data_IF_682626466901
#
_entry.id   IF_682626466901
#
_cell.length_a   1.000
_cell.length_b   1.000
_cell.length_c   1.000
_cell.angle_alpha   90.00
_cell.angle_beta   90.00
_cell.angle_gamma   90.00
#
_symmetry.space_group_name_H-M   'P 1'
#
loop_
_entity.id
_entity.type
_entity.pdbx_description
1 polymer ?
#
# COMPACT_ATOMS: atom_id res chain seq x y z
N UNK A 1 -70.17 47.08 -5.23
CA UNK A 1 -69.70 45.84 -4.84
C UNK A 1 -68.26 46.09 -5.12
N UNK A 2 -67.65 46.43 -4.38
CA UNK A 2 -65.86 47.10 -4.55
C UNK A 2 -65.42 45.90 -4.18
N UNK A 3 -64.32 45.38 -4.95
CA UNK A 3 -63.04 44.69 -4.44
C UNK A 3 -61.96 45.55 -4.31
N UNK A 4 -61.59 45.34 -2.98
CA UNK A 4 -60.23 45.99 -2.56
C UNK A 4 -59.15 45.13 -2.87
N UNK A 5 -58.51 45.40 -3.93
CA UNK A 5 -56.89 44.57 -4.02
C UNK A 5 -56.17 45.10 -2.66
N UNK A 6 -55.25 43.98 -1.67
CA UNK A 6 -54.49 44.36 -1.10
C UNK A 6 -53.20 44.29 -1.64
N UNK A 7 -52.30 44.91 -1.85
CA UNK A 7 -51.03 45.19 -2.14
C UNK A 7 -50.15 45.00 -1.40
N UNK A 8 -49.64 43.82 -1.13
CA UNK A 8 -48.58 43.50 0.00
C UNK A 8 -47.16 43.67 -0.50
N UNK A 9 -46.62 44.80 0.27
CA UNK A 9 -45.20 45.41 -0.37
C UNK A 9 -44.24 44.42 0.67
N UNK A 10 -43.57 43.52 -0.18
CA UNK A 10 -42.22 42.35 0.27
C UNK A 10 -41.10 43.38 0.12
N UNK A 11 -40.88 43.73 1.53
CA UNK A 11 -38.98 44.22 1.82
C UNK A 11 -37.97 43.04 1.69
N UNK A 12 -37.24 43.37 0.83
CA UNK A 12 -36.38 42.41 0.57
C UNK A 12 -35.45 42.48 2.50
N UNK A 13 -35.38 41.13 2.36
CA UNK A 13 -34.56 41.35 3.96
C UNK A 13 -32.82 40.69 3.51
N UNK A 14 -32.28 42.01 3.47
CA UNK A 14 -30.78 41.91 3.32
C UNK A 14 -30.14 40.53 3.90
N UNK A 15 -29.58 39.76 2.68
CA UNK A 15 -29.17 38.56 3.43
C UNK A 15 -27.17 38.85 3.46
N UNK A 16 -26.63 39.02 4.72
CA UNK A 16 -25.61 39.12 5.51
C UNK A 16 -24.92 38.43 4.99
N UNK A 17 -24.01 39.07 4.10
CA UNK A 17 -22.81 38.21 3.75
C UNK A 17 -22.04 38.18 4.60
N UNK A 18 -21.51 36.68 4.84
CA UNK A 18 -20.81 35.58 6.25
C UNK A 18 -19.39 36.22 5.22
N UNK A 19 -17.91 37.07 5.80
CA UNK A 19 -17.26 37.13 5.10
C UNK A 19 -16.55 35.73 4.90
N UNK A 20 -16.23 35.55 3.55
CA UNK A 20 -15.39 33.80 3.79
C UNK A 20 -13.49 33.65 4.23
N UNK A 21 -13.35 33.38 4.15
CA UNK A 21 -12.63 32.80 5.52
C UNK A 21 -11.24 33.62 4.12
N UNK A 22 -10.54 34.78 4.96
CA UNK A 22 -9.19 35.65 4.54
C UNK A 22 -8.00 34.41 4.06
N UNK A 23 -7.53 34.91 3.07
CA UNK A 23 -6.01 34.07 3.00
C UNK A 23 -4.68 33.97 4.17
N UNK A 24 -5.35 34.72 4.86
CA UNK A 24 -4.42 35.51 6.23
C UNK A 24 -3.94 33.62 7.17
N UNK A 25 -5.04 32.46 7.11
CA UNK A 25 -4.84 31.68 8.35
C UNK A 25 -3.60 30.54 7.64
N UNK A 26 -2.92 31.23 6.27
CA UNK A 26 -1.72 29.68 5.96
C UNK A 26 -0.72 29.92 6.52
N UNK A 27 -0.32 31.30 7.73
CA UNK A 27 0.92 31.76 8.36
C UNK A 27 0.84 31.53 10.08
N UNK A 28 0.81 30.50 10.10
CA UNK A 28 0.85 29.80 11.61
C UNK A 28 2.44 29.95 11.78
N UNK A 29 2.66 30.58 12.79
CA UNK A 29 4.09 30.76 13.50
C UNK A 29 5.24 29.72 13.11
N UNK A 30 6.38 29.81 12.25
CA UNK A 30 7.76 28.92 12.00
C UNK A 30 7.99 28.59 13.84
N UNK A 31 7.35 27.74 14.54
CA UNK A 31 8.09 27.33 15.67
C UNK A 31 9.68 26.37 15.15
N UNK A 32 10.84 26.94 15.05
CA UNK A 32 11.48 25.60 15.06
C UNK A 32 11.30 24.44 16.03
N UNK A 33 10.40 23.52 15.47
CA UNK A 33 10.14 22.16 15.43
C UNK A 33 11.48 21.45 15.10
N UNK A 34 12.43 20.83 15.68
CA UNK A 34 13.43 19.67 15.12
C UNK A 34 12.45 19.03 14.22
N UNK A 35 13.35 18.68 12.56
CA UNK A 35 12.74 17.78 11.65
C UNK A 35 12.57 16.48 12.35
N UNK A 36 11.42 15.97 12.30
CA UNK A 36 11.59 14.93 12.82
C UNK A 36 12.03 13.80 11.87
N UNK A 37 13.25 13.26 12.04
CA UNK A 37 14.13 11.96 11.20
C UNK A 37 13.20 11.10 10.79
N UNK A 38 12.39 11.25 9.73
CA UNK A 38 11.76 10.74 9.21
C UNK A 38 12.73 9.33 8.64
N UNK A 39 12.70 8.48 9.17
CA UNK A 39 13.88 7.43 8.44
C UNK A 39 12.50 7.09 7.65
N UNK A 40 13.46 6.32 6.16
CA UNK A 40 12.89 6.28 5.07
C UNK A 40 12.85 4.60 5.52
N UNK A 41 11.39 3.84 5.64
CA UNK A 41 11.23 2.88 5.66
C UNK A 41 11.70 2.12 4.90
N UNK A 42 13.02 1.17 5.24
CA UNK A 42 13.55 0.27 4.90
C UNK A 42 12.75 -1.12 4.23
N UNK A 43 12.70 -1.61 3.02
CA UNK A 43 11.17 -2.51 3.00
C UNK A 43 12.48 -3.89 3.20
N UNK A 44 11.44 -4.67 4.29
CA UNK A 44 11.42 -5.85 4.68
C UNK A 44 9.94 -6.02 4.84
N UNK A 45 9.65 -7.02 4.66
CA UNK A 45 7.75 -7.22 4.43
C UNK A 45 7.40 -7.74 5.99
N UNK A 46 7.87 -7.43 7.21
CA UNK A 46 7.26 -6.98 8.24
C UNK A 46 6.20 -6.29 8.67
N UNK A 47 4.97 -6.45 8.18
CA UNK A 47 3.55 -6.11 8.55
C UNK A 47 3.20 -5.83 10.14
N UNK A 48 4.06 -4.39 10.14
CA UNK A 48 4.40 -3.86 11.80
C UNK A 48 2.79 -2.93 11.68
N UNK A 49 1.57 -3.87 11.56
CA UNK A 49 0.21 -2.98 12.28
C UNK A 49 0.84 -2.50 13.67
N UNK A 50 0.65 -1.70 14.06
CA UNK A 50 1.26 -1.27 15.36
C UNK A 50 -0.32 -1.09 16.16
N UNK A 51 -1.29 -1.99 15.87
CA UNK A 51 -2.80 -1.98 16.63
C UNK A 51 -3.37 -2.94 16.62
N UNK A 52 -4.05 -3.69 17.18
CA UNK A 52 -4.85 -4.93 17.29
C UNK A 52 -5.59 -5.02 16.29
N UNK A 53 -5.40 -6.16 15.91
CA UNK A 53 -6.14 -6.29 14.37
C UNK A 53 -7.84 -6.20 14.63
N UNK A 54 -8.40 -5.91 13.97
CA UNK A 54 -10.16 -5.89 14.51
C UNK A 54 -10.34 -7.80 13.53
N UNK A 55 -9.14 -7.98 12.79
CA UNK A 55 -9.67 -9.22 12.14
C UNK A 55 -8.96 -10.43 12.73
N UNK A 56 -9.87 -11.92 12.93
CA UNK A 56 -9.72 -12.21 14.04
C UNK A 56 -8.48 -13.26 13.57
N UNK A 57 -7.20 -13.73 14.56
CA UNK A 57 -6.12 -14.72 14.18
C UNK A 57 -6.95 -15.64 13.55
N UNK A 58 -8.17 -16.34 13.41
CA UNK A 58 -8.78 -17.69 12.87
C UNK A 58 -8.95 -17.03 11.13
N UNK A 59 -9.07 -16.01 10.84
CA UNK A 59 -9.12 -15.76 9.31
C UNK A 59 -7.50 -15.08 8.54
N UNK A 60 -6.71 -14.87 9.47
CA UNK A 60 -5.30 -14.73 8.69
C UNK A 60 -4.89 -16.16 9.04
N UNK A 61 -4.97 -16.95 9.78
CA UNK A 61 -4.70 -18.24 9.47
C UNK A 61 -5.55 -19.63 8.21
N UNK A 62 -6.80 -18.94 8.10
CA UNK A 62 -7.40 -19.66 6.59
C UNK A 62 -7.78 -18.50 5.40
N UNK A 63 -6.83 -17.42 5.35
CA UNK A 63 -7.07 -16.49 4.33
C UNK A 63 -5.60 -16.97 3.33
N UNK A 64 -6.21 -17.31 1.46
CA UNK A 64 -5.16 -17.83 0.88
C UNK A 64 -5.06 -16.50 0.15
N UNK A 65 -4.46 -15.83 -0.17
CA UNK A 65 -3.87 -15.03 -2.04
C UNK A 65 -3.34 -15.74 -2.45
N UNK A 66 -4.02 -16.41 -3.94
CA UNK A 66 -3.81 -17.26 -4.61
C UNK A 66 -2.90 -16.85 -5.72
N UNK A 67 -1.90 -16.97 -6.74
CA UNK A 67 -1.29 -16.53 -7.85
C UNK A 67 -1.57 -15.05 -7.94
N UNK A 68 -1.61 -14.16 -9.08
CA UNK A 68 -1.16 -12.48 -8.89
C UNK A 68 -2.33 -11.99 -9.00
N UNK A 69 -2.19 -10.73 -8.92
CA UNK A 69 -2.87 -9.81 -8.69
C UNK A 69 -4.38 -9.47 -9.76
N UNK A 70 -3.53 -9.65 -11.17
CA UNK A 70 -3.99 -10.15 -11.99
C UNK A 70 -4.16 -11.11 -12.54
N UNK A 71 -3.56 -12.42 -12.09
CA UNK A 71 -4.08 -13.44 -12.58
C UNK A 71 -3.95 -14.60 -10.97
N UNK A 72 -5.30 -14.98 -10.53
CA UNK A 72 -5.80 -15.01 -8.85
C UNK A 72 -6.81 -15.13 -8.73
N UNK A 73 -6.38 -15.82 -7.30
CA UNK A 73 -8.02 -16.26 -6.73
C UNK A 73 -7.97 -16.31 -5.53
N UNK A 74 -9.00 -15.99 -4.43
CA UNK A 74 -9.09 -15.92 -2.96
C UNK A 74 -9.55 -16.62 -2.57
N UNK A 75 -9.11 -17.75 -1.30
CA UNK A 75 -9.88 -18.57 -0.61
C UNK A 75 -9.59 -17.64 0.98
N UNK A 76 -11.26 -18.51 1.98
CA UNK A 76 -11.18 -17.64 3.37
C UNK A 76 -10.96 -15.95 3.03
N UNK A 77 -11.02 -14.89 2.07
CA UNK A 77 -11.13 -13.70 2.03
C UNK A 77 -12.19 -13.24 3.07
N UNK A 78 -11.47 -12.07 3.81
CA UNK A 78 -12.47 -11.52 4.65
C UNK A 78 -13.94 -10.10 3.99
N UNK A 79 -14.82 -10.14 4.40
CA UNK A 79 -15.39 -8.80 4.03
C UNK A 79 -14.86 -7.66 4.66
N UNK A 80 -14.76 -6.94 3.90
CA UNK A 80 -14.86 -5.13 4.27
C UNK A 80 -15.96 -5.34 5.42
N UNK A 81 -15.70 -4.62 6.51
CA UNK A 81 -16.62 -4.18 7.40
C UNK A 81 -17.60 -3.29 7.04
N UNK A 82 -18.84 -3.52 6.90
CA UNK A 82 -19.62 -2.44 6.86
C UNK A 82 -19.63 -1.14 7.56
N UNK A 83 -20.27 -1.73 9.02
CA UNK A 83 -19.97 -0.56 9.85
C UNK A 83 -18.79 -0.05 10.17
N UNK A 84 -17.99 0.77 10.07
CA UNK A 84 -16.98 1.51 10.40
C UNK A 84 -16.80 2.92 9.83
N UNK A 85 -16.08 3.62 10.62
CA UNK A 85 -16.04 5.27 11.06
C UNK A 85 -15.73 6.10 9.51
N UNK A 86 -14.76 5.25 9.12
CA UNK A 86 -13.67 5.87 8.18
C UNK A 86 -14.20 5.59 6.74
N UNK A 87 -15.18 4.35 6.30
CA UNK A 87 -14.81 4.44 4.73
C UNK A 87 -16.55 4.31 4.52
N UNK A 88 -17.44 4.56 3.23
CA UNK A 88 -18.22 4.36 2.35
C UNK A 88 -18.00 3.10 1.50
N UNK A 89 -18.58 1.98 1.95
CA UNK A 89 -18.01 0.96 1.03
C UNK A 89 -19.64 0.55 0.15
N UNK A 90 -19.29 0.56 -1.10
CA UNK A 90 -20.76 0.80 -1.85
C UNK A 90 -21.11 -0.57 -2.60
N UNK A 91 -20.18 -1.28 -2.67
CA UNK A 91 -20.98 -3.36 -3.21
C UNK A 91 -20.44 -4.02 -2.29
N UNK A 92 -21.14 -4.40 -2.11
CA UNK A 92 -21.03 -5.50 -0.86
C UNK A 92 -20.36 -6.76 -1.66
N UNK A 93 -20.44 -7.19 -3.25
CA UNK A 93 -20.20 -8.35 -3.80
C UNK A 93 -18.74 -7.94 -4.12
N UNK A 94 -18.12 -7.31 -4.13
CA UNK A 94 -16.83 -6.70 -4.31
C UNK A 94 -15.76 -6.32 -3.32
N UNK A 95 -16.00 -6.64 -1.94
CA UNK A 95 -15.46 -6.35 -0.54
C UNK A 95 -14.83 -7.44 0.02
N UNK A 96 -14.66 -8.46 -1.02
CA UNK A 96 -13.78 -9.21 -0.12
C UNK A 96 -11.79 -9.03 -0.33
N UNK A 97 -11.02 -9.07 0.92
CA UNK A 97 -10.07 -9.19 0.68
C UNK A 97 -9.10 -9.80 1.71
N UNK A 98 -7.83 -9.55 1.74
CA UNK A 98 -6.80 -10.67 2.83
C UNK A 98 -6.79 -9.80 3.63
N UNK A 99 -7.33 -10.15 5.03
CA UNK A 99 -7.14 -9.53 6.48
C UNK A 99 -6.44 -8.74 6.84
N UNK A 100 -5.07 -8.33 6.04
CA UNK A 100 -3.49 -7.81 6.03
C UNK A 100 -3.79 -6.58 5.19
N UNK A 101 -5.19 -6.66 3.93
CA UNK A 101 -5.15 -5.52 3.38
C UNK A 101 -6.28 -5.03 3.75
N UNK A 102 -7.74 -5.00 4.69
CA UNK A 102 -8.34 -5.12 5.53
C UNK A 102 -7.77 -3.82 6.65
N UNK A 103 -7.05 -4.87 7.37
CA UNK A 103 -6.16 -3.95 8.27
C UNK A 103 -5.52 -2.64 7.99
N UNK A 104 -4.46 -2.69 7.10
CA UNK A 104 -3.51 -1.33 6.67
C UNK A 104 -5.09 -0.71 6.13
N UNK A 105 -6.28 -0.97 5.46
CA UNK A 105 -6.76 0.20 4.81
C UNK A 105 -7.53 0.84 6.47
N UNK A 106 -8.10 -0.01 7.46
CA UNK A 106 -8.54 0.74 8.16
C UNK A 106 -7.28 1.46 9.23
N UNK A 107 -6.01 0.82 9.42
CA UNK A 107 -5.16 1.64 10.24
C UNK A 107 -4.72 3.10 9.12
N UNK A 108 -4.85 3.40 8.19
CA UNK A 108 -4.53 4.38 7.64
C UNK A 108 -5.25 5.24 7.37
N UNK A 109 -6.74 5.16 7.47
CA UNK A 109 -7.79 6.05 7.59
C UNK A 109 -8.06 6.44 8.67
N UNK A 110 -7.67 5.66 10.29
CA UNK A 110 -7.87 6.05 11.65
C UNK A 110 -6.50 6.70 11.86
N UNK A 111 -5.53 6.63 11.44
CA UNK A 111 -4.22 7.46 11.67
C UNK A 111 -5.08 8.90 11.04
N UNK A 112 -5.19 9.18 9.97
CA UNK A 112 -5.55 10.09 9.33
C UNK A 112 -6.82 10.95 10.16
N UNK A 113 -7.87 10.28 10.83
CA UNK A 113 -8.63 10.88 11.85
C UNK A 113 -7.90 11.28 12.93
N UNK A 114 -7.35 10.49 13.16
CA UNK A 114 -5.97 10.71 14.81
C UNK A 114 -5.59 11.94 14.15
N UNK A 115 -5.20 12.51 13.50
CA UNK A 115 -3.88 13.48 13.12
C UNK A 115 -5.16 14.75 12.92
N UNK A 116 -5.95 14.96 12.14
CA UNK A 116 -7.17 15.81 11.67
C UNK A 116 -8.34 15.83 12.20
N UNK A 117 -9.05 14.96 13.12
CA UNK A 117 -10.22 15.01 14.33
C UNK A 117 -10.77 14.42 13.00
N UNK A 118 -12.06 14.82 13.24
CA UNK A 118 -13.17 13.84 12.68
C UNK A 118 -13.06 14.54 10.83
N UNK A 119 -12.90 13.40 10.09
CA UNK A 119 -12.09 12.84 8.86
C UNK A 119 -13.52 13.10 8.30
N UNK A 120 -14.04 13.23 6.44
CA UNK A 120 -15.00 12.41 6.05
C UNK A 120 -14.43 10.76 5.46
N UNK A 121 -15.74 10.03 5.44
CA UNK A 121 -15.31 9.10 5.25
C UNK A 121 -15.12 8.84 3.59
N UNK A 122 -14.04 7.92 3.66
CA UNK A 122 -12.87 7.51 1.83
C UNK A 122 -14.38 6.95 1.44
N UNK A 123 -14.43 7.27 -0.16
CA UNK A 123 -15.34 6.03 -0.50
C UNK A 123 -14.68 4.86 -0.79
N UNK A 124 -14.40 3.46 -0.37
CA UNK A 124 -13.91 2.23 -1.00
C UNK A 124 -14.79 1.14 -2.00
N UNK A 125 -14.08 2.22 -2.85
CA UNK A 125 -14.79 0.95 -4.79
C UNK A 125 -14.28 -0.48 -4.11
N UNK A 126 -13.70 -1.21 -5.57
CA UNK A 126 -13.77 -2.42 -5.23
C UNK A 126 -12.40 -2.96 -4.90
N UNK A 127 -12.56 -4.08 -4.00
CA UNK A 127 -11.59 -4.75 -3.56
C UNK A 127 -11.28 -6.37 -4.46
N UNK A 128 -12.04 -7.42 -4.20
CA UNK A 128 -12.17 -8.77 -4.56
C UNK A 128 -13.47 -9.23 -4.76
N UNK A 129 -13.68 -10.09 -5.11
CA UNK A 129 -15.09 -10.98 -5.40
C UNK A 129 -14.61 -11.96 -4.40
N UNK A 130 -15.86 -12.86 -3.67
CA UNK A 130 -15.67 -13.82 -2.49
C UNK A 130 -14.52 -14.88 -2.96
N UNK A 131 -14.25 -15.52 -4.09
CA UNK A 131 -13.29 -16.28 -4.44
C UNK A 131 -11.91 -15.48 -4.98
N UNK A 132 -11.84 -14.68 -5.44
CA UNK A 132 -11.15 -13.42 -6.48
C UNK A 132 -11.17 -14.17 -7.91
N UNK A 133 -10.65 -14.10 -8.44
CA UNK A 133 -10.47 -14.10 -10.44
C UNK A 133 -11.20 -12.72 -10.85
N UNK A 134 -11.08 -13.10 -12.23
CA UNK A 134 -11.36 -11.76 -12.93
C UNK A 134 -12.98 -10.83 -12.40
N UNK A 135 -12.62 -9.72 -11.93
CA UNK A 135 -13.79 -8.50 -12.09
C UNK A 135 -13.97 -8.04 -13.67
N UNK A 136 -15.19 -7.55 -13.75
CA UNK A 136 -15.46 -7.00 -15.25
C UNK A 136 -15.12 -5.73 -14.95
N UNK A 137 -14.40 -5.16 -16.02
CA UNK A 137 -13.61 -3.70 -16.29
C UNK A 137 -12.19 -3.72 -15.17
N UNK A 138 -12.00 -5.00 -14.54
CA UNK A 138 -10.30 -4.78 -13.93
C UNK A 138 -9.33 -5.93 -14.60
N UNK A 139 -8.30 -5.07 -14.80
CA UNK A 139 -6.95 -5.81 -15.20
C UNK A 139 -6.81 -7.04 -13.91
N UNK A 140 -6.68 -6.29 -12.75
CA UNK A 140 -6.24 -7.04 -11.02
C UNK A 140 -7.52 -7.24 -10.03
N UNK A 141 -7.53 -7.21 -9.19
CA UNK A 141 -8.46 -7.58 -7.70
C UNK A 141 -8.66 -8.42 -8.19
N UNK A 142 -7.63 -9.87 -8.47
CA UNK A 142 -8.03 -11.10 -8.17
C UNK A 142 -7.92 -11.59 -7.03
N UNK A 143 -7.32 -11.16 -6.27
CA UNK A 143 -6.46 -12.15 -5.35
C UNK A 143 -6.31 -11.53 -4.05
N UNK A 144 -7.62 -10.40 -3.88
CA UNK A 144 -7.99 -9.68 -2.36
C UNK A 144 -6.51 -9.08 -2.22
N UNK A 145 -5.61 -8.79 -2.69
CA UNK A 145 -4.58 -7.71 -2.64
C UNK A 145 -4.42 -6.57 -3.08
N UNK A 146 -5.52 -6.20 -3.74
CA UNK A 146 -5.97 -4.53 -4.40
C UNK A 146 -6.86 -4.06 -3.80
N UNK A 147 -6.79 -2.34 -4.08
CA UNK A 147 -8.10 -2.10 -3.43
C UNK A 147 -8.25 -0.60 -3.87
N UNK A 148 -9.11 -0.38 -4.29
CA UNK A 148 -9.87 1.10 -5.24
C UNK A 148 -10.12 2.01 -4.19
N UNK A 149 -9.61 3.41 -3.44
CA UNK A 149 -9.78 3.94 -2.32
C UNK A 149 -9.86 5.86 -3.18
N UNK A 150 -11.22 6.03 -3.02
CA UNK A 150 -11.42 7.27 -3.38
C UNK A 150 -10.50 8.65 -2.48
N UNK A 151 -10.30 9.98 -2.86
CA UNK A 151 -9.64 10.77 -2.61
C UNK A 151 -10.19 11.30 -1.40
N UNK A 152 -9.67 12.34 -0.29
CA UNK A 152 -10.31 13.16 0.37
C UNK A 152 -10.37 14.36 0.16
N UNK A 153 -11.44 15.15 -0.44
CA UNK A 153 -11.85 16.00 -0.70
C UNK A 153 -12.05 17.33 0.62
N UNK A 154 -11.87 18.63 0.49
CA UNK A 154 -12.71 19.95 1.61
C UNK A 154 -13.93 19.67 1.52
N UNK A 155 -14.38 19.49 0.43
CA UNK A 155 -16.01 19.63 0.95
C UNK A 155 -16.36 18.29 1.32
N UNK A 156 -15.71 17.69 1.84
CA UNK A 156 -16.17 16.26 2.26
C UNK A 156 -16.45 15.22 1.00
N UNK A 157 -17.01 14.10 1.75
CA UNK A 157 -17.05 12.49 0.92
C UNK A 157 -18.29 12.82 -0.07
N UNK A 158 -17.90 12.74 -1.22
CA UNK A 158 -18.93 12.74 -1.92
C UNK A 158 -19.46 11.57 -2.82
N UNK A 159 -19.18 10.82 -2.05
CA UNK A 159 -19.96 9.33 -1.92
C UNK A 159 -20.01 8.68 -3.15
N UNK A 160 -19.02 8.75 -4.11
CA UNK A 160 -18.58 7.86 -5.04
C UNK A 160 -16.72 8.54 -5.78
N UNK A 161 -16.78 7.21 -5.98
CA UNK A 161 -14.93 7.66 -7.16
C UNK A 161 -15.02 8.89 -7.56
N UNK A 162 -14.97 9.93 -7.30
CA UNK A 162 -14.96 11.30 -7.78
C UNK A 162 -13.93 11.86 -8.37
N UNK A 163 -13.29 12.33 -9.50
CA UNK A 163 -12.05 12.79 -10.80
C UNK A 163 -11.72 13.60 -9.65
N UNK A 164 -10.53 13.85 -9.65
CA UNK A 164 -9.79 14.71 -9.10
C UNK A 164 -9.77 15.84 -10.03
N UNK A 165 -9.84 16.85 -8.66
CA UNK A 165 -10.13 18.30 -8.89
C UNK A 165 -8.96 19.28 -7.87
N UNK A 166 -7.91 19.74 -8.57
CA UNK A 166 -6.83 20.61 -8.22
C UNK A 166 -7.77 21.64 -6.58
N UNK A 167 -8.97 22.28 -7.06
CA UNK A 167 -9.12 22.92 -5.95
C UNK A 167 -9.98 22.42 -5.17
N UNK A 168 -10.74 21.43 -5.15
CA UNK A 168 -10.98 20.72 -4.03
C UNK A 168 -10.15 19.47 -3.45
N UNK A 169 -9.36 19.19 -3.77
CA UNK A 169 -8.41 18.24 -3.61
C UNK A 169 -7.58 18.85 -2.25
N UNK A 170 -7.67 17.73 -0.90
CA UNK A 170 -6.96 17.80 0.18
C UNK A 170 -5.71 16.90 0.17
N UNK A 171 -4.96 17.67 0.05
CA UNK A 171 -3.82 17.31 -0.32
C UNK A 171 -2.78 16.69 1.01
N UNK A 172 -3.09 17.89 2.04
CA UNK A 172 -2.85 17.57 3.37
C UNK A 172 -3.40 15.71 3.66
N UNK A 173 -4.49 16.03 3.54
CA UNK A 173 -5.09 14.65 4.26
C UNK A 173 -4.90 13.18 3.52
N UNK A 174 -5.29 13.23 2.01
CA UNK A 174 -4.05 12.67 0.89
C UNK A 174 -3.49 12.43 1.12
N UNK A 175 -2.06 12.95 1.45
CA UNK A 175 -0.52 12.99 1.55
C UNK A 175 -0.46 12.27 2.97
N UNK A 176 -1.03 12.32 3.84
CA UNK A 176 -1.22 11.56 5.71
C UNK A 176 -1.47 9.85 5.65
N UNK A 177 -2.55 10.07 4.29
CA UNK A 177 -3.10 8.47 3.91
C UNK A 177 -2.02 7.63 3.00
N UNK A 178 -1.38 8.47 2.41
CA UNK A 178 -0.44 7.75 1.49
C UNK A 178 0.50 7.22 2.69
N UNK A 179 1.21 8.62 3.69
CA UNK A 179 2.51 8.37 4.95
C UNK A 179 1.74 7.30 5.64
N UNK A 180 0.73 7.03 5.82
CA UNK A 180 0.16 6.17 7.17
C UNK A 180 0.07 4.56 6.49
N UNK A 181 0.25 4.53 5.21
CA UNK A 181 0.09 3.28 4.30
C UNK A 181 1.48 3.03 4.03
N UNK A 182 2.62 3.44 3.45
CA UNK A 182 4.23 3.42 3.12
C UNK A 182 4.75 3.15 5.12
N UNK A 183 3.86 3.38 5.85
CA UNK A 183 4.75 3.31 6.90
C UNK A 183 4.46 1.91 7.42
N UNK A 184 3.71 1.31 7.44
CA UNK A 184 3.26 -0.08 7.73
C UNK A 184 3.96 -1.16 6.69
N UNK A 185 4.43 -1.08 6.02
CA UNK A 185 5.44 -1.55 4.77
C UNK A 185 4.34 -2.24 4.24
N UNK A 186 3.34 -2.50 4.05
CA UNK A 186 2.31 -3.32 3.40
C UNK A 186 1.75 -3.05 1.68
N UNK A 187 2.61 -1.96 1.69
CA UNK A 187 2.12 -1.54 0.04
C UNK A 187 3.24 -2.22 -0.93
N UNK A 188 2.60 -3.25 -2.13
CA UNK A 188 3.85 -3.02 -3.45
C UNK A 188 3.88 -2.02 -3.98
N UNK A 189 2.16 -1.27 -4.40
CA UNK A 189 2.42 -0.04 -5.64
C UNK A 189 1.12 0.50 -4.75
N UNK A 190 1.16 1.59 -5.33
CA UNK A 190 0.09 2.63 -5.26
C UNK A 190 -0.36 3.51 -7.03
N UNK A 191 -1.02 2.96 -7.79
CA UNK A 191 -1.30 3.81 -8.93
C UNK A 191 -2.06 4.93 -8.83
N UNK A 192 -1.49 5.82 -9.61
CA UNK A 192 -2.36 6.58 -9.47
C UNK A 192 -2.54 8.07 -11.15
N UNK A 193 -2.73 8.80 -11.36
CA UNK A 193 -2.49 9.31 -12.21
C UNK A 193 -1.30 10.75 -12.17
N UNK A 194 -0.62 11.10 -13.00
CA UNK A 194 0.45 11.82 -13.06
C UNK A 194 0.00 13.39 -12.65
N UNK A 195 -1.61 13.60 -12.59
CA UNK A 195 -1.57 15.08 -12.46
C UNK A 195 -2.05 15.03 -10.65
N UNK A 196 -2.34 13.98 -10.41
CA UNK A 196 -2.46 13.41 -8.57
C UNK A 196 -0.91 13.69 -7.80
N UNK A 197 -0.28 12.64 -8.43
CA UNK A 197 1.38 12.54 -8.12
C UNK A 197 1.83 13.72 -8.15
N UNK A 198 1.78 14.71 -9.18
CA UNK A 198 2.34 16.15 -9.23
C UNK A 198 2.07 16.61 -7.79
N UNK A 199 0.43 16.96 -8.02
CA UNK A 199 -0.20 17.76 -6.83
C UNK A 199 0.94 17.32 -5.56
N UNK A 200 0.70 15.87 -4.90
CA UNK A 200 1.24 14.94 -4.29
C UNK A 200 2.82 15.42 -3.65
N UNK A 201 3.29 14.77 -4.97
CA UNK A 201 4.42 15.76 -5.03
C UNK A 201 5.53 17.02 -4.70
N UNK A 202 4.37 17.55 -5.24
CA UNK A 202 4.80 18.99 -4.55
C UNK A 202 4.33 19.61 -3.21
N UNK A 203 3.43 18.91 -3.19
CA UNK A 203 3.19 19.19 -1.48
C UNK A 203 4.16 18.43 -0.77
N UNK A 204 4.75 17.52 -0.75
CA UNK A 204 5.70 16.84 -0.07
C UNK A 204 7.40 17.33 -0.57
N UNK A 205 7.41 17.75 -1.13
CA UNK A 205 8.48 18.76 -1.92
C UNK A 205 8.86 20.27 -1.13
N UNK A 206 8.06 20.80 -1.14
CA UNK A 206 7.86 22.12 -1.03
C UNK A 206 7.15 22.51 0.19
N UNK A 207 6.46 21.82 1.11
CA UNK A 207 5.94 21.87 2.29
C UNK A 207 6.67 21.31 3.47
N UNK A 208 6.26 20.23 2.84
CA UNK A 208 7.29 18.93 4.01
C UNK A 208 8.91 19.03 4.07
N UNK A 209 9.12 19.39 3.03
CA UNK A 209 10.70 19.44 2.76
C UNK A 209 10.97 18.20 2.12
N UNK A 210 10.39 17.11 2.14
CA UNK A 210 10.99 15.74 2.49
C UNK A 210 12.25 15.66 1.67
N UNK A 211 13.50 14.76 1.85
CA UNK A 211 14.31 14.81 1.07
C UNK A 211 14.07 14.12 -0.73
N UNK A 212 15.48 14.69 -1.50
CA UNK A 212 15.28 14.35 -3.20
C UNK A 212 14.84 12.67 -2.94
N UNK A 213 16.23 12.13 -2.30
CA UNK A 213 16.06 10.41 -2.12
C UNK A 213 15.00 9.98 -1.55
N UNK A 214 13.91 10.13 -1.12
CA UNK A 214 12.95 10.02 -0.56
C UNK A 214 12.01 9.80 -1.30
N UNK A 215 11.49 11.36 -2.10
CA UNK A 215 10.75 11.27 -3.05
C UNK A 215 10.94 10.39 -4.21
N UNK A 216 12.37 10.32 -4.89
CA UNK A 216 12.33 9.78 -5.81
C UNK A 216 12.10 7.83 -5.58
N UNK A 217 11.99 7.87 -3.97
CA UNK A 217 11.80 5.96 -3.96
C UNK A 217 10.14 5.50 -3.97
N UNK A 218 9.49 6.75 -3.59
CA UNK A 218 7.98 6.74 -3.63
C UNK A 218 7.28 7.23 -4.50
N UNK A 219 8.18 8.34 -5.35
CA UNK A 219 6.86 8.70 -6.35
C UNK A 219 7.72 8.34 -8.06
N UNK A 220 7.16 8.02 -9.26
CA UNK A 220 7.56 7.94 -10.19
C UNK A 220 7.83 9.33 -11.13
N UNK A 221 6.40 10.08 -10.43
CA UNK A 221 6.55 11.75 -11.25
C UNK A 221 7.77 12.20 -10.28
N UNK A 222 8.92 13.14 -10.94
CA UNK A 222 8.67 13.92 -12.34
C UNK A 222 9.15 12.45 -13.40
N UNK A 223 9.49 11.52 -13.46
CA UNK A 223 10.20 10.60 -14.42
C UNK A 223 8.97 10.64 -15.53
N UNK A 224 9.48 10.15 -16.54
CA UNK A 224 8.67 9.61 -17.81
C UNK A 224 7.60 8.65 -17.03
N UNK A 225 6.59 8.12 -17.69
CA UNK A 225 5.59 6.76 -16.89
C UNK A 225 5.88 5.93 -17.50
N UNK A 226 6.74 5.50 -19.02
CA UNK A 226 7.68 4.06 -19.09
C UNK A 226 8.39 3.62 -18.28
N UNK A 227 9.12 4.67 -17.41
CA UNK A 227 10.00 4.08 -15.89
C UNK A 227 9.34 4.04 -15.09
N UNK A 228 9.12 2.77 -14.81
CA UNK A 228 8.24 1.79 -13.68
C UNK A 228 9.38 2.13 -12.23
N UNK A 229 9.37 3.15 -11.70
CA UNK A 229 10.20 3.07 -10.56
C UNK A 229 9.87 4.16 -9.21
N UNK A 230 9.93 3.87 -8.20
CA UNK A 230 8.79 4.63 -6.78
C UNK A 230 7.47 3.49 -6.48
N UNK A 231 7.20 3.84 -5.48
CA UNK A 231 6.21 3.18 -5.05
C UNK A 231 4.87 3.58 -5.49
N UNK A 232 4.73 5.08 -5.73
CA UNK A 232 3.50 5.57 -6.19
C UNK A 232 4.07 5.65 -8.28
N UNK A 233 2.89 4.94 -8.96
CA UNK A 233 3.59 4.67 -10.23
C UNK A 233 2.05 5.15 -11.01
N UNK A 234 2.13 5.94 -12.28
CA UNK A 234 1.13 6.12 -13.28
C UNK A 234 0.69 5.35 -14.03
N UNK A 235 -0.99 4.93 -13.57
CA UNK A 235 -1.88 4.47 -14.41
C UNK A 235 -2.98 4.69 -15.27
N UNK A 236 -3.05 4.15 -16.10
CA UNK A 236 -4.50 5.18 -17.22
C UNK A 236 -5.50 5.12 -15.93
N UNK A 237 -6.79 5.90 -16.33
CA UNK A 237 -8.04 5.43 -15.72
C UNK A 237 -7.87 5.65 -14.20
N UNK A 238 -6.70 6.14 -13.16
CA UNK A 238 -6.37 6.35 -11.77
C UNK A 238 -6.46 7.60 -11.63
N UNK A 239 -7.15 8.48 -11.89
CA UNK A 239 -7.48 10.20 -11.94
C UNK A 239 -8.47 9.96 -10.44
N UNK A 240 -9.57 9.25 -10.00
CA UNK A 240 -10.49 9.46 -9.04
C UNK A 240 -10.26 8.66 -8.08
N UNK A 241 -9.07 7.65 -7.80
CA UNK A 241 -8.76 7.05 -7.03
C UNK A 241 -7.44 6.14 -6.60
N UNK A 242 -7.20 6.27 -5.83
CA UNK A 242 -5.85 5.16 -5.36
C UNK A 242 -6.07 3.99 -5.82
N UNK A 243 -5.17 3.35 -6.69
CA UNK A 243 -5.72 1.64 -6.37
C UNK A 243 -4.32 1.50 -5.95
N UNK A 244 -4.41 0.93 -4.46
CA UNK A 244 -3.40 0.33 -3.63
C UNK A 244 -3.77 -1.18 -3.80
N UNK A 245 -1.70 -1.85 -4.07
CA UNK A 245 -1.53 -3.16 -3.87
C UNK A 245 -0.85 -3.71 -2.81
N UNK A 246 -1.49 -4.42 -1.85
CA UNK A 246 -0.64 -4.80 -1.24
C UNK A 246 -0.03 -6.16 -0.83
N UNK A 247 1.12 -6.42 0.07
CA UNK A 247 1.99 -7.46 -0.37
C UNK A 247 0.99 -8.53 0.19
N UNK A 248 0.46 -8.59 1.12
CA UNK A 248 -0.48 -10.06 2.35
C UNK A 248 0.15 -10.81 2.41
N UNK A 249 1.67 -10.67 3.09
CA UNK A 249 2.41 -11.92 3.13
C UNK A 249 1.74 -13.01 3.80
N UNK A 250 0.93 -12.95 5.19
CA UNK A 250 0.34 -14.11 5.89
C UNK A 250 -0.38 -15.06 4.50
N UNK A 251 -1.52 -14.50 4.33
CA UNK A 251 -2.32 -14.87 3.09
C UNK A 251 -1.86 -15.90 1.98
N UNK A 252 -0.47 -15.09 1.40
CA UNK A 252 0.54 -15.33 0.12
C UNK A 252 1.22 -16.56 0.75
N UNK A 253 1.45 -16.40 1.65
CA UNK A 253 2.59 -17.98 2.67
C UNK A 253 1.29 -19.10 2.74
N UNK A 254 0.47 -18.92 2.80
CA UNK A 254 -0.39 -19.68 3.19
C UNK A 254 -1.50 -20.33 2.11
N UNK A 255 -1.21 -19.74 0.79
CA UNK A 255 -1.40 -20.54 -0.14
C UNK A 255 -0.17 -21.23 -0.57
N UNK A 256 0.82 -20.62 -0.99
CA UNK A 256 1.83 -21.70 -0.69
C UNK A 256 1.99 -22.53 0.02
N UNK A 257 1.60 -22.48 1.13
CA UNK A 257 2.07 -24.37 1.87
C UNK A 257 0.46 -25.21 1.79
N UNK A 258 -0.36 -24.39 0.92
CA UNK A 258 -1.96 -25.34 0.77
C UNK A 258 -1.33 -26.49 -0.72
N UNK A 259 -1.46 -27.56 -0.62
CA UNK A 259 -1.83 -28.78 -1.46
C UNK A 259 -3.41 -28.48 -2.14
N UNK A 260 -3.19 -27.90 -3.49
CA UNK A 260 -4.49 -27.49 -3.89
C UNK A 260 -4.81 -29.01 -5.39
N UNK A 261 -5.62 -29.39 -4.98
CA UNK A 261 -6.21 -30.65 -6.00
C UNK A 261 -6.72 -30.47 -7.09
N UNK A 262 -7.05 -28.97 -6.80
CA UNK A 262 -7.77 -28.44 -8.75
C UNK A 262 -6.25 -27.77 -9.28
N UNK A 263 -6.51 -28.23 -10.25
CA UNK A 263 -5.45 -27.79 -11.33
C UNK A 263 -5.42 -26.44 -11.47
N UNK A 264 -6.32 -25.66 -11.96
CA UNK A 264 -6.75 -24.17 -11.96
C UNK A 264 -5.84 -23.52 -10.76
N UNK A 265 -5.91 -24.42 -9.47
CA UNK A 265 -5.64 -23.01 -8.54
C UNK A 265 -4.14 -23.57 -8.30
N UNK A 266 -3.63 -24.74 -8.44
CA UNK A 266 -1.96 -25.49 -8.52
C UNK A 266 -1.26 -24.67 -9.44
N UNK A 267 -1.72 -24.66 -10.62
CA UNK A 267 -1.28 -23.33 -11.73
C UNK A 267 -1.31 -22.34 -11.03
N UNK A 268 -2.04 -21.45 -10.26
CA UNK A 268 -1.94 -20.41 -10.14
C UNK A 268 -0.97 -20.36 -8.83
N UNK A 269 -0.64 -20.67 -8.21
CA UNK A 269 0.20 -21.43 -7.15
C UNK A 269 1.74 -21.30 -7.66
N UNK A 270 1.51 -22.46 -8.55
CA UNK A 270 2.92 -22.24 -9.41
C UNK A 270 3.39 -20.96 -9.66
N UNK A 271 2.58 -20.11 -10.31
CA UNK A 271 3.06 -18.63 -10.83
C UNK A 271 3.62 -17.68 -9.66
N UNK A 272 3.21 -18.33 -8.69
CA UNK A 272 3.53 -17.01 -6.75
C UNK A 272 5.29 -17.34 -6.93
N UNK A 273 5.49 -18.81 -7.55
CA UNK A 273 7.16 -19.17 -7.29
C UNK A 273 7.92 -18.17 -7.48
N UNK A 274 8.07 -17.52 -8.48
CA UNK A 274 8.67 -16.60 -8.93
C UNK A 274 8.82 -15.29 -8.43
N UNK A 275 7.66 -14.89 -7.84
CA UNK A 275 7.01 -13.74 -6.74
C UNK A 275 7.28 -13.80 -5.29
N UNK A 276 6.94 -14.47 -4.91
CA UNK A 276 6.73 -14.91 -3.71
C UNK A 276 8.00 -15.19 -2.79
N UNK A 277 8.90 -16.27 -3.62
CA UNK A 277 10.38 -16.79 -2.72
C UNK A 277 11.22 -15.57 -3.03
N UNK A 278 10.79 -14.41 -3.06
CA UNK A 278 11.42 -13.04 -3.07
C UNK A 278 11.36 -12.63 -1.46
N UNK A 279 10.36 -12.71 -0.93
CA UNK A 279 9.98 -11.75 0.12
C UNK A 279 9.49 -12.38 1.66
N UNK A 280 9.20 -13.94 1.87
CA UNK A 280 8.25 -14.59 2.94
C UNK A 280 9.82 -15.37 3.05
N UNK A 281 10.22 -14.65 4.58
CA UNK A 281 10.88 -16.00 4.95
C UNK A 281 9.94 -16.47 5.73
N UNK A 282 10.18 -17.72 6.45
CA UNK A 282 9.31 -18.50 7.57
C UNK A 282 8.70 -18.12 8.67
N UNK A 283 7.36 -18.05 8.58
CA UNK A 283 6.87 -17.30 9.50
C UNK A 283 7.13 -18.58 10.76
N UNK A 284 8.03 -18.35 11.79
CA UNK A 284 7.60 -19.26 12.49
C UNK A 284 6.28 -19.10 13.58
N UNK A 285 5.22 -20.02 13.39
CA UNK A 285 4.41 -20.18 14.75
C UNK A 285 4.96 -20.77 15.76
N UNK A 286 5.32 -20.19 16.91
CA UNK A 286 6.23 -20.31 18.55
C UNK A 286 4.69 -19.70 18.77
N UNK A 287 3.99 -21.66 19.35
CA UNK A 287 2.98 -21.63 20.29
C UNK A 287 3.81 -21.21 21.76
N UNK A 288 3.28 -20.24 22.62
CA UNK A 288 3.60 -19.49 23.29
C UNK A 288 3.24 -20.97 24.56
N UNK A 289 4.65 -22.00 24.52
CA UNK A 289 4.48 -22.74 26.50
C UNK A 289 6.06 -22.57 26.40
N UNK A 290 5.68 -22.21 27.96
CA UNK A 290 7.42 -21.55 28.96
C UNK A 290 8.36 -22.87 28.35
N UNK A 291 9.38 -22.61 27.96
CA UNK A 291 10.78 -23.84 28.04
C UNK A 291 12.06 -22.81 28.25
N UNK A 292 12.75 -22.83 29.28
CA UNK A 292 14.36 -22.54 29.26
C UNK A 292 15.14 -22.66 27.74
N UNK A 293 15.78 -21.27 27.60
CA UNK A 293 16.82 -21.40 26.46
C UNK A 293 17.75 -22.66 26.83
N UNK A 294 17.57 -23.40 25.49
CA UNK A 294 18.67 -24.57 24.81
C UNK A 294 19.30 -23.65 24.14
N UNK A 295 20.90 -23.82 24.65
CA UNK A 295 22.03 -23.03 23.40
C UNK A 295 21.91 -24.43 22.20
N UNK A 296 21.86 -23.87 21.48
CA UNK A 296 21.77 -25.12 19.84
C UNK A 296 23.56 -24.46 19.46
N UNK A 297 23.97 -25.04 19.15
CA UNK A 297 25.42 -24.59 18.33
C UNK A 297 24.76 -23.83 16.88
N UNK A 298 25.06 -22.73 16.65
CA UNK A 298 24.98 -22.00 15.06
C UNK A 298 25.49 -22.98 14.09
N UNK A 299 24.75 -23.94 12.84
CA UNK A 299 25.01 -24.51 12.35
C UNK A 299 25.63 -23.43 10.84
N UNK A 300 26.89 -22.89 10.94
CA UNK A 300 27.28 -22.28 9.98
C UNK A 300 26.96 -22.66 8.48
N UNK A 301 25.82 -22.12 7.50
CA UNK A 301 25.24 -22.68 6.55
C UNK A 301 26.27 -22.11 5.72
N UNK A 302 26.72 -23.28 4.75
CA UNK A 302 27.70 -23.11 3.58
C UNK A 302 26.65 -22.18 2.37
N UNK A 303 27.47 -21.55 2.02
CA UNK A 303 26.73 -21.01 0.66
C UNK A 303 26.49 -22.03 -0.54
N UNK A 304 25.12 -21.70 -1.23
CA UNK A 304 25.01 -22.64 -2.11
C UNK A 304 25.76 -22.74 -3.52
N UNK A 305 25.79 -23.63 -4.01
CA UNK A 305 26.32 -23.77 -5.07
C UNK A 305 26.05 -22.82 -6.49
N UNK A 306 26.95 -22.31 -6.94
CA UNK A 306 26.74 -22.13 -8.65
C UNK A 306 25.88 -22.29 -9.28
N UNK A 307 24.73 -21.96 -9.98
CA UNK A 307 23.99 -22.46 -10.79
C UNK A 307 25.07 -23.13 -12.19
N UNK A 308 24.63 -24.12 -12.59
CA UNK A 308 25.46 -24.22 -14.03
C UNK A 308 25.34 -23.20 -14.79
N UNK A 309 26.36 -22.89 -15.82
CA UNK A 309 26.38 -21.93 -16.76
C UNK A 309 26.37 -20.91 -16.61
N UNK A 310 26.05 -20.18 -15.24
CA UNK A 310 26.28 -18.88 -14.52
C UNK A 310 27.12 -18.18 -14.46
N UNK A 311 27.63 -17.38 -14.66
CA UNK A 311 28.84 -16.15 -14.39
C UNK A 311 28.62 -15.48 -13.06
N UNK A 312 29.98 -15.64 -12.27
CA UNK A 312 29.73 -15.10 -10.75
C UNK A 312 30.00 -13.61 -10.95
N UNK A 313 29.44 -12.64 -10.55
CA UNK A 313 29.89 -11.14 -10.66
C UNK A 313 29.36 -10.89 -8.78
N UNK A 314 30.39 -9.44 -8.22
CA UNK A 314 30.55 -8.89 -7.00
C UNK A 314 29.65 -7.80 -7.22
N UNK A 315 28.88 -7.58 -6.90
CA UNK A 315 27.50 -6.58 -6.47
C UNK A 315 28.07 -5.19 -5.71
N UNK A 316 28.24 -4.04 -5.71
CA UNK A 316 28.53 -3.17 -4.34
C UNK A 316 27.17 -2.26 -4.07
N UNK A 317 26.60 -2.90 -3.19
CA UNK A 317 25.18 -2.04 -2.98
C UNK A 317 25.36 -0.35 -2.97
N UNK A 318 24.66 0.08 -3.49
CA UNK A 318 24.42 1.61 -3.54
C UNK A 318 23.55 2.12 -2.71
N UNK A 319 23.58 3.69 -2.25
CA UNK A 319 22.11 4.36 -1.75
C UNK A 319 21.10 3.92 -2.43
N UNK A 320 19.88 3.30 -1.69
CA UNK A 320 18.67 2.69 -2.78
C UNK A 320 18.76 1.75 -3.10
N UNK A 321 19.38 0.91 -2.80
CA UNK A 321 19.56 -0.27 -3.43
C UNK A 321 18.72 -1.18 -2.62
N UNK A 322 17.65 -2.55 -2.43
CA UNK A 322 17.31 -3.38 -1.96
C UNK A 322 17.73 -4.70 -2.62
N UNK A 323 17.43 -5.60 -1.96
CA UNK A 323 17.89 -7.35 -2.22
C UNK A 323 16.84 -7.53 -3.34
N UNK A 324 16.36 -6.69 -3.67
CA UNK A 324 14.74 -6.89 -4.98
C UNK A 324 15.13 -6.23 -5.95
N UNK A 325 16.09 -4.87 -6.15
CA UNK A 325 15.86 -4.52 -6.86
C UNK A 325 17.17 -4.83 -7.43
N UNK A 326 18.25 -4.87 -6.83
CA UNK A 326 19.19 -5.78 -7.04
C UNK A 326 19.42 -7.36 -7.85
N UNK A 327 18.17 -8.15 -7.56
CA UNK A 327 17.90 -9.26 -7.90
C UNK A 327 16.86 -8.82 -9.60
N UNK A 328 16.25 -7.96 -9.78
CA UNK A 328 15.73 -7.66 -10.62
C UNK A 328 17.00 -7.14 -11.80
N UNK A 329 17.41 -6.28 -11.12
CA UNK A 329 18.65 -6.23 -12.61
C UNK A 329 19.48 -7.01 -12.92
N UNK A 330 19.88 -8.14 -11.87
CA UNK A 330 20.33 -9.02 -12.41
C UNK A 330 19.59 -10.12 -12.58
N UNK A 331 18.27 -10.30 -12.94
CA UNK A 331 17.54 -11.51 -13.33
C UNK A 331 17.72 -12.47 -12.55
N UNK A 332 17.79 -12.05 -11.36
CA UNK A 332 17.76 -13.58 -10.24
C UNK A 332 16.48 -13.06 -9.20
N UNK A 333 16.83 -14.25 -8.16
CA UNK A 333 15.60 -13.79 -7.16
C UNK A 333 16.56 -13.50 -5.69
N UNK A 334 15.71 -12.59 -5.16
CA UNK A 334 15.94 -12.17 -3.40
C UNK A 334 16.76 -13.41 -2.74
N UNK A 335 15.73 -14.57 -2.71
CA UNK A 335 16.33 -15.90 -2.24
C UNK A 335 17.56 -16.44 -2.67
N UNK A 336 18.03 -16.47 -3.87
CA UNK A 336 19.08 -16.95 -4.34
C UNK A 336 20.31 -15.71 -4.18
N UNK A 337 20.11 -14.01 -3.64
CA UNK A 337 21.14 -13.49 -3.17
C UNK A 337 21.47 -13.88 -1.77
N UNK A 338 20.25 -14.05 -1.46
CA UNK A 338 20.62 -14.09 0.45
C UNK A 338 21.17 -15.52 0.25
N UNK A 339 21.07 -16.52 -0.15
CA UNK A 339 21.28 -17.86 -0.03
C UNK A 339 23.14 -17.81 -0.62
N UNK A 340 23.69 -16.94 -1.71
CA UNK A 340 24.56 -17.00 -2.20
C UNK A 340 25.60 -15.87 -1.00
N UNK A 341 25.09 -15.57 -0.62
CA UNK A 341 25.79 -14.15 0.71
C UNK A 341 25.56 -14.79 1.89
N UNK A 342 24.68 -16.01 2.34
CA UNK A 342 24.32 -16.04 4.09
C UNK A 342 24.01 -15.36 4.64
N UNK A 343 23.34 -14.44 3.76
CA UNK A 343 22.50 -13.43 4.29
C UNK A 343 21.32 -14.11 5.32
N UNK A 344 20.61 -13.48 6.05
CA UNK A 344 19.95 -13.98 7.33
C UNK A 344 18.54 -13.06 6.67
N UNK A 345 17.62 -13.65 6.92
CA UNK A 345 16.27 -13.28 6.78
C UNK A 345 16.17 -11.52 7.20
N UNK A 346 16.45 -11.21 8.20
CA UNK A 346 16.61 -10.03 9.17
C UNK A 346 18.00 -9.19 8.85
N UNK A 347 18.67 -9.51 8.09
CA UNK A 347 19.82 -8.95 7.74
C UNK A 347 19.84 -7.75 7.05
N UNK A 348 20.34 -6.65 7.26
CA UNK A 348 20.02 -5.30 6.22
C UNK A 348 20.91 -5.30 5.23
N UNK A 349 20.71 -4.31 4.23
CA UNK A 349 21.77 -4.13 2.96
C UNK A 349 22.77 -3.25 3.81
N UNK A 350 24.02 -2.64 3.32
CA UNK A 350 24.80 -1.53 4.17
C UNK A 350 25.10 -1.09 2.33
N UNK A 351 25.04 -0.01 2.39
CA UNK A 351 25.73 1.01 1.34
C UNK A 351 27.50 0.22 1.26
N UNK A 352 27.74 -0.15 -0.23
CA UNK A 352 29.35 -0.64 0.09
C UNK A 352 29.05 -1.79 0.31
N UNK A 353 28.29 -2.36 1.14
CA UNK A 353 28.00 -4.32 0.49
C UNK A 353 28.52 -5.01 -0.55
N UNK A 354 29.37 -5.91 -0.12
CA UNK A 354 29.95 -6.43 -1.57
C UNK A 354 28.78 -7.83 -1.35
N UNK A 355 27.85 -7.87 -2.51
CA UNK A 355 27.32 -9.16 -2.89
C UNK A 355 27.64 -10.06 -3.98
N UNK A 356 27.78 -11.13 -3.85
CA UNK A 356 28.06 -12.23 -5.13
C UNK A 356 26.62 -12.58 -5.84
N UNK A 357 26.55 -12.51 -6.78
CA UNK A 357 25.37 -12.80 -7.84
C UNK A 357 25.99 -13.74 -8.61
N UNK A 358 25.04 -14.66 -9.21
CA UNK A 358 25.23 -15.09 -9.96
C UNK A 358 24.43 -14.84 -11.53
N UNK A 359 24.58 -14.79 -12.21
CA UNK A 359 24.11 -14.22 -13.59
C UNK A 359 24.51 -15.40 -14.88
N UNK A 360 22.83 -15.38 -15.71
CA UNK A 360 23.14 -16.46 -16.74
C UNK A 360 24.06 -15.73 -17.29
N UNK A 361 24.73 -16.47 -18.68
CA UNK A 361 24.90 -15.83 -19.74
C UNK A 361 23.81 -15.36 -20.72
#
# INVERSE_FOLDING_TARGET
MLLAVFVVWLTPTAIAMVPGPTEEDDKAPVTKTETPSMAVPEMAPQINLPMPSIISRRHYAQCMSIGLPNEGALRGGVLFPRENPYYLANRADHQYASPETIDALLYAAAKVNRKFGRTPKLVLGDLSALHGGKLRRHMSHQSGRDADVGFYFKNGSPGYLADFNPKNFDVRRNWAYIEALLEINAIEFIFLDTSVQKMLYDYAKNRLRLPPSYLEKVFQYPRKNGERIGIIRHARGHKNHYHVRFYSPIAVANAMRARFKDTRLAKLQQSMHGYVMADIGPVSHKSATSAKPLIVPTMVRQPSPAPPGSRRIVYSVHSGDSLWSIARKHRTTVSRIREWNSLASSQRLHVGQKLLIYVKN
#
